data_IF_883790995362
#
_entry.id   IF_883790995362
#
_cell.length_a   1.000
_cell.length_b   1.000
_cell.length_c   1.000
_cell.angle_alpha   90.00
_cell.angle_beta   90.00
_cell.angle_gamma   90.00
#
_symmetry.space_group_name_H-M   'P 1'
#
loop_
_entity.id
_entity.type
_entity.pdbx_description
1 polymer ?
#
# COMPACT_ATOMS: atom_id res chain seq x y z
N UNK A 1 4.10 -20.43 21.42
CA UNK A 1 4.09 -19.07 21.59
C UNK A 1 5.21 -18.56 20.94
N UNK A 2 5.80 -18.57 19.66
CA UNK A 2 6.55 -18.70 19.08
C UNK A 2 6.80 -17.32 18.17
N UNK A 3 6.74 -15.84 18.69
CA UNK A 3 6.92 -14.91 17.90
C UNK A 3 8.65 -14.20 17.90
N UNK A 4 9.00 -14.93 17.44
CA UNK A 4 10.00 -15.03 16.99
C UNK A 4 10.23 -13.90 15.59
N UNK A 5 10.39 -12.69 16.17
CA UNK A 5 10.06 -11.51 15.06
C UNK A 5 12.17 -11.47 15.68
N UNK A 6 12.73 -12.08 14.52
CA UNK A 6 13.83 -12.41 14.45
C UNK A 6 14.36 -10.86 14.11
N UNK A 7 14.99 -9.80 14.80
CA UNK A 7 16.19 -8.57 14.08
C UNK A 7 15.85 -8.99 12.42
N UNK A 8 15.20 -8.67 12.17
CA UNK A 8 15.52 -8.29 10.36
C UNK A 8 16.46 -7.06 10.04
N UNK A 9 17.61 -6.71 10.74
CA UNK A 9 18.64 -6.26 10.41
C UNK A 9 19.76 -7.21 9.17
N UNK A 10 19.35 -7.32 8.22
CA UNK A 10 19.65 -8.25 7.48
C UNK A 10 19.62 -7.16 6.15
N UNK A 11 20.74 -6.79 4.95
CA UNK A 11 20.54 -6.44 3.82
C UNK A 11 19.78 -7.57 3.00
N UNK A 12 18.61 -7.29 2.81
CA UNK A 12 18.22 -8.19 1.99
C UNK A 12 18.22 -7.92 0.68
N UNK A 13 18.31 -9.13 -0.23
CA UNK A 13 18.21 -9.07 -1.39
C UNK A 13 17.60 -9.79 -2.23
N UNK A 14 16.12 -8.93 -3.45
CA UNK A 14 15.50 -9.94 -3.96
C UNK A 14 15.95 -9.49 -5.64
N UNK A 15 15.78 -10.68 -6.52
CA UNK A 15 15.73 -9.63 -7.97
C UNK A 15 14.37 -9.44 -8.46
N UNK A 16 14.76 -8.16 -9.46
CA UNK A 16 13.15 -7.66 -9.97
C UNK A 16 13.46 -7.91 -11.42
N UNK A 17 12.37 -8.63 -11.57
CA UNK A 17 12.19 -8.81 -13.00
C UNK A 17 11.48 -7.37 -14.16
N UNK A 18 11.52 -7.62 -15.34
CA UNK A 18 10.86 -6.35 -16.10
C UNK A 18 9.42 -5.82 -15.85
N UNK A 19 9.17 -4.68 -15.95
CA UNK A 19 7.77 -4.84 -15.45
C UNK A 19 7.32 -4.95 -13.74
N UNK A 20 8.17 -5.69 -13.01
CA UNK A 20 7.82 -5.31 -11.42
C UNK A 20 7.70 -4.05 -11.05
N UNK A 21 6.89 -3.84 -10.19
CA UNK A 21 6.53 -2.63 -9.23
C UNK A 21 6.91 -2.93 -8.10
N UNK A 22 7.93 -1.97 -7.08
CA UNK A 22 8.27 -1.62 -6.02
C UNK A 22 7.53 -0.31 -5.50
N UNK A 23 6.04 -1.13 -4.35
CA UNK A 23 5.39 -0.58 -3.77
C UNK A 23 5.68 0.34 -2.37
N UNK A 24 5.95 1.47 -1.87
CA UNK A 24 6.35 1.83 -0.88
C UNK A 24 5.13 2.91 -0.27
N UNK A 25 5.06 2.69 1.08
CA UNK A 25 4.07 3.38 1.50
C UNK A 25 4.11 3.55 3.26
N UNK A 26 3.75 4.65 3.92
CA UNK A 26 3.86 4.89 4.80
C UNK A 26 2.29 4.07 6.12
N UNK A 27 2.52 4.27 7.15
CA UNK A 27 1.56 3.65 8.12
C UNK A 27 0.40 4.72 7.79
N UNK A 28 0.41 5.94 7.68
CA UNK A 28 -0.93 6.46 7.46
C UNK A 28 -1.62 6.23 6.33
N UNK A 29 -0.57 5.69 5.33
CA UNK A 29 -1.69 4.45 4.54
C UNK A 29 -2.76 3.38 4.95
N UNK A 30 -2.11 2.55 5.64
CA UNK A 30 -2.38 1.66 6.01
C UNK A 30 -3.65 1.69 7.13
N UNK A 31 -3.07 2.54 8.08
CA UNK A 31 -4.22 2.69 9.49
C UNK A 31 -5.35 3.58 8.72
N UNK A 32 -5.38 4.57 8.00
CA UNK A 32 -6.81 5.12 7.56
C UNK A 32 -7.56 4.22 8.33
N UNK A 33 -8.84 4.33 8.42
CA UNK A 33 -10.25 4.26 9.75
C UNK A 33 -11.35 4.68 8.66
N UNK A 34 -12.28 3.58 8.17
CA UNK A 34 -13.49 4.11 8.25
C UNK A 34 -14.00 4.47 9.55
N UNK A 35 -15.30 4.81 9.49
CA UNK A 35 -16.28 5.01 10.75
C UNK A 35 -16.81 3.84 11.57
N UNK A 36 -16.39 2.89 10.89
CA UNK A 36 -16.39 1.56 11.99
C UNK A 36 -15.45 1.11 12.63
N UNK A 37 -14.21 2.13 12.66
CA UNK A 37 -13.55 1.71 13.48
C UNK A 37 -11.83 0.83 12.25
N UNK A 38 -12.70 0.33 10.94
CA UNK A 38 -11.75 -0.99 10.12
C UNK A 38 -10.48 -0.32 9.69
N UNK A 39 -9.42 -0.64 10.23
CA UNK A 39 -8.13 -0.45 9.07
C UNK A 39 -8.59 -0.69 7.05
N UNK A 40 -7.87 0.49 6.44
CA UNK A 40 -7.87 0.28 5.14
C UNK A 40 -6.76 -0.62 4.74
N UNK A 41 -5.73 -1.52 5.59
CA UNK A 41 -4.96 -2.07 5.70
C UNK A 41 -5.03 -3.11 4.86
N UNK A 42 -5.92 -4.20 5.05
CA UNK A 42 -6.72 -5.16 4.40
C UNK A 42 -7.00 -5.15 3.04
N UNK A 43 -7.85 -4.16 2.61
CA UNK A 43 -8.35 -3.69 1.14
C UNK A 43 -7.49 -3.05 0.14
N UNK A 44 -6.07 -2.64 1.23
CA UNK A 44 -5.02 -2.20 0.40
C UNK A 44 -4.56 -3.29 -0.72
N UNK A 45 -3.95 -4.45 0.26
CA UNK A 45 -3.64 -5.66 -0.74
C UNK A 45 -4.54 -6.10 -1.70
N UNK A 46 -6.07 -6.51 -1.52
CA UNK A 46 -6.70 -6.60 -2.50
C UNK A 46 -6.97 -5.88 -3.88
N UNK A 47 -6.73 -4.56 -3.50
CA UNK A 47 -6.61 -3.17 -4.14
C UNK A 47 -5.18 -3.33 -5.27
N UNK A 48 -4.64 -3.99 -4.63
CA UNK A 48 -3.19 -3.91 -5.45
C UNK A 48 -2.86 -4.86 -6.30
N UNK A 49 -3.85 -6.18 -6.19
CA UNK A 49 -3.80 -7.72 -6.68
C UNK A 49 -4.68 -7.39 -8.14
N UNK A 50 -6.36 -6.62 -8.11
CA UNK A 50 -7.07 -6.40 -8.98
C UNK A 50 -6.83 -5.45 -9.85
N UNK A 51 -5.93 -4.00 -9.29
CA UNK A 51 -5.56 -3.25 -9.80
C UNK A 51 -4.71 -3.48 -11.12
N UNK A 52 -5.21 -3.38 -12.51
CA UNK A 52 -4.49 -3.50 -14.06
C UNK A 52 -2.82 -2.42 -13.83
N UNK A 53 -2.01 -3.17 -13.63
CA UNK A 53 -0.77 -2.75 -13.46
C UNK A 53 0.61 -2.19 -14.43
N UNK A 54 -0.50 -1.32 -15.23
CA UNK A 54 0.18 -1.11 -16.64
C UNK A 54 0.39 0.60 -16.15
N UNK A 55 -0.27 1.62 -15.77
CA UNK A 55 -0.16 2.68 -15.49
C UNK A 55 0.02 3.03 -13.72
N UNK A 56 1.15 3.87 -13.58
CA UNK A 56 1.43 3.91 -12.31
C UNK A 56 0.49 5.03 -11.48
N UNK A 57 0.08 6.06 -12.69
CA UNK A 57 -0.31 7.41 -12.27
C UNK A 57 -1.59 6.82 -12.15
N UNK A 58 -2.24 6.10 -12.87
CA UNK A 58 -3.61 5.68 -12.50
C UNK A 58 -3.80 4.77 -11.11
N UNK A 59 -2.97 3.71 -11.15
CA UNK A 59 -3.06 3.00 -9.60
C UNK A 59 -3.00 4.13 -8.29
N UNK A 60 -2.39 5.19 -8.39
CA UNK A 60 -2.15 6.01 -7.30
C UNK A 60 -3.64 7.32 -7.49
N UNK A 61 -4.47 7.50 -8.41
CA UNK A 61 -5.57 8.05 -8.79
C UNK A 61 -6.69 6.94 -8.14
N UNK A 62 -6.50 6.34 -8.71
CA UNK A 62 -7.59 4.84 -7.60
C UNK A 62 -7.79 4.44 -6.57
N UNK A 63 -6.46 4.40 -6.22
CA UNK A 63 -6.04 4.07 -4.64
C UNK A 63 -6.32 5.30 -3.55
N UNK A 64 -6.74 6.74 -4.23
CA UNK A 64 -6.75 7.81 -3.47
C UNK A 64 -8.29 7.57 -3.26
N UNK A 65 -9.04 7.91 -4.60
CA UNK A 65 -10.31 7.41 -4.54
C UNK A 65 -11.06 5.99 -3.54
N UNK A 66 -10.40 5.13 -3.61
CA UNK A 66 -10.96 3.82 -2.41
C UNK A 66 -10.57 4.33 -1.25
N UNK A 67 -9.33 5.33 -0.77
CA UNK A 67 -9.23 5.11 0.52
C UNK A 67 -10.36 6.73 0.85
N UNK A 68 -10.94 7.39 0.14
CA UNK A 68 -11.85 8.40 -0.03
C UNK A 68 -13.27 7.89 0.80
N UNK A 69 -13.38 7.01 -0.73
CA UNK A 69 -14.79 6.25 0.06
C UNK A 69 -14.86 5.34 0.82
N UNK A 70 -13.52 4.59 1.37
CA UNK A 70 -13.33 4.05 2.68
C UNK A 70 -14.02 5.12 3.96
N UNK A 71 -12.48 6.25 3.93
CA UNK A 71 -12.94 6.87 5.00
C UNK A 71 -14.04 7.87 5.34
N UNK A 72 -14.75 8.01 3.75
CA UNK A 72 -15.94 9.05 4.22
C UNK A 72 -15.47 9.96 3.86
N UNK A 73 -15.09 10.24 3.41
CA UNK A 73 -13.97 11.84 2.81
C UNK A 73 -12.99 12.45 3.40
N UNK A 74 -12.64 11.83 4.94
CA UNK A 74 -11.76 12.72 5.87
C UNK A 74 -10.66 11.55 5.76
N UNK A 75 -9.65 12.57 5.24
CA UNK A 75 -8.29 11.99 6.04
C UNK A 75 -7.53 11.97 7.41
N UNK A 76 -6.88 11.31 7.80
CA UNK A 76 -7.16 11.17 9.68
C UNK A 76 -5.26 11.48 9.59
N UNK A 77 -4.51 11.24 8.36
CA UNK A 77 -3.15 11.10 8.56
C UNK A 77 -2.45 11.52 7.23
N UNK A 78 -1.37 11.74 7.53
CA UNK A 78 -0.61 11.84 6.01
C UNK A 78 -0.22 10.47 4.85
N UNK A 79 -0.54 10.47 4.16
CA UNK A 79 -0.48 9.62 3.75
C UNK A 79 0.98 9.96 2.22
N UNK A 80 2.03 8.89 2.25
CA UNK A 80 2.75 9.13 1.03
C UNK A 80 3.04 7.74 0.30
N UNK A 81 2.73 7.82 -0.81
CA UNK A 81 3.61 6.26 -1.67
C UNK A 81 4.42 6.87 -2.52
N UNK A 82 5.23 6.21 -2.84
CA UNK A 82 6.26 5.79 -3.81
C UNK A 82 6.60 4.35 -4.67
N UNK A 83 6.06 4.62 -5.86
CA UNK A 83 6.23 3.63 -7.02
C UNK A 83 7.28 3.50 -7.79
N UNK A 84 7.96 2.32 -8.30
CA UNK A 84 8.88 2.40 -8.97
C UNK A 84 8.53 1.53 -9.90
N UNK A 85 9.07 1.57 -11.22
CA UNK A 85 8.91 0.07 -12.06
C UNK A 85 10.18 -0.27 -12.44
N UNK A 86 10.57 -1.60 -12.46
CA UNK A 86 11.43 -2.01 -13.67
C UNK A 86 11.01 -2.02 -14.99
N UNK A 87 11.93 -1.26 -15.57
CA UNK A 87 11.85 -1.07 -17.16
C UNK A 87 13.29 -2.17 -17.70
#
# INVERSE_FOLDING_TARGET
MNSTLKNVQGKSKFQLETGDIVFCFTDGLYEQKNNGNLYFGESLFQFLDEIPKNDLTKIADVLFTEILKHTGGKLQDDMTILMIRKK
#
